data_IF_092394546349
#
_entry.id   IF_092394546349
#
_cell.length_a   1.000
_cell.length_b   1.000
_cell.length_c   1.000
_cell.angle_alpha   90.00
_cell.angle_beta   90.00
_cell.angle_gamma   90.00
#
_symmetry.space_group_name_H-M   'P 1'
#
loop_
_entity.id
_entity.type
_entity.pdbx_description
1 polymer ?
#
# COMPACT_ATOMS: atom_id res chain seq x y z
N UNK A 1 48.47 -26.95 -63.22
CA UNK A 1 48.81 -26.03 -61.71
C UNK A 1 47.53 -25.54 -61.15
N UNK A 2 47.01 -25.96 -60.41
CA UNK A 2 46.12 -26.14 -59.40
C UNK A 2 46.30 -25.01 -58.07
N UNK A 3 46.01 -23.81 -58.21
CA UNK A 3 45.74 -22.82 -57.16
C UNK A 3 44.50 -23.20 -55.94
N UNK A 4 44.80 -23.31 -55.08
CA UNK A 4 43.74 -23.72 -54.08
C UNK A 4 43.71 -22.35 -53.00
N UNK A 5 42.79 -21.94 -53.64
CA UNK A 5 42.36 -20.93 -52.54
C UNK A 5 41.69 -21.47 -51.20
N UNK A 6 42.80 -21.35 -49.98
CA UNK A 6 42.27 -21.44 -48.72
C UNK A 6 40.91 -20.04 -48.08
N UNK A 7 40.13 -21.04 -48.04
CA UNK A 7 38.69 -20.13 -47.56
C UNK A 7 39.15 -20.22 -45.29
N UNK A 8 39.65 -19.22 -45.38
CA UNK A 8 40.15 -18.74 -44.02
C UNK A 8 38.54 -18.67 -43.30
N UNK A 9 37.92 -19.84 -42.93
CA UNK A 9 37.12 -19.88 -41.81
C UNK A 9 37.17 -18.62 -40.81
N UNK A 10 36.77 -17.65 -40.70
CA UNK A 10 36.90 -16.83 -39.25
C UNK A 10 36.42 -17.54 -38.51
N UNK A 11 36.99 -17.98 -37.45
CA UNK A 11 36.24 -18.54 -35.84
C UNK A 11 35.42 -17.58 -35.17
N UNK A 12 34.43 -17.46 -35.41
CA UNK A 12 33.11 -16.41 -34.84
C UNK A 12 33.71 -16.61 -33.16
N UNK A 13 34.26 -16.15 -31.88
CA UNK A 13 34.53 -16.53 -30.60
C UNK A 13 33.08 -16.35 -30.22
N UNK A 14 32.39 -17.40 -29.88
CA UNK A 14 30.84 -18.08 -29.15
C UNK A 14 31.26 -17.61 -28.15
N UNK A 15 31.04 -16.06 -28.09
CA UNK A 15 30.72 -15.69 -26.70
C UNK A 15 29.28 -16.20 -25.74
N UNK A 16 29.57 -17.42 -24.98
CA UNK A 16 28.70 -17.35 -24.10
C UNK A 16 28.91 -16.52 -22.96
N UNK A 17 27.42 -15.72 -23.20
CA UNK A 17 26.88 -14.33 -21.90
C UNK A 17 26.29 -15.90 -21.44
N UNK A 18 27.63 -16.17 -20.08
CA UNK A 18 26.09 -17.20 -19.07
C UNK A 18 25.34 -16.31 -18.65
N UNK A 19 24.00 -17.01 -19.24
CA UNK A 19 22.50 -16.55 -18.42
C UNK A 19 22.99 -16.23 -16.98
N UNK A 20 22.41 -14.53 -16.24
CA UNK A 20 22.74 -14.62 -15.33
C UNK A 20 21.54 -15.16 -14.52
N UNK A 21 22.14 -15.91 -13.74
CA UNK A 21 21.31 -16.95 -12.55
C UNK A 21 19.73 -16.66 -12.75
N UNK A 22 19.17 -16.43 -13.10
CA UNK A 22 17.54 -15.88 -12.94
C UNK A 22 17.25 -16.73 -11.47
N UNK A 23 17.23 -15.48 -10.63
CA UNK A 23 16.84 -15.50 -9.27
C UNK A 23 15.37 -15.58 -9.30
N UNK A 24 14.31 -15.58 -10.00
CA UNK A 24 12.93 -15.61 -10.63
C UNK A 24 12.39 -16.21 -9.59
N UNK A 25 12.85 -16.86 -8.41
CA UNK A 25 11.79 -18.00 -7.92
C UNK A 25 11.06 -17.33 -6.67
N UNK A 26 11.57 -15.52 -6.84
CA UNK A 26 11.10 -14.88 -5.51
C UNK A 26 10.27 -13.23 -6.22
N UNK A 27 9.81 -13.39 -7.32
CA UNK A 27 9.05 -12.73 -8.05
C UNK A 27 7.48 -12.74 -7.01
N UNK A 28 7.53 -11.73 -5.85
CA UNK A 28 6.11 -11.65 -5.44
C UNK A 28 5.82 -10.73 -6.68
N UNK A 29 4.56 -11.41 -7.20
CA UNK A 29 2.98 -10.65 -8.15
C UNK A 29 2.95 -9.06 -7.45
N UNK A 30 3.12 -8.15 -7.65
CA UNK A 30 2.85 -6.96 -6.82
C UNK A 30 1.24 -6.56 -6.77
N UNK A 31 0.45 -6.79 -5.71
CA UNK A 31 -1.46 -7.65 -5.56
C UNK A 31 -1.17 -5.26 -5.01
N UNK A 32 -2.54 -5.51 -6.12
CA UNK A 32 -2.72 -3.47 -5.99
C UNK A 32 -3.78 -3.40 -4.49
N UNK A 33 -3.91 -2.19 -4.12
CA UNK A 33 -4.41 -1.69 -3.06
C UNK A 33 -5.75 -2.05 -3.27
N UNK A 34 -5.95 -1.65 -4.12
CA UNK A 34 -7.80 -2.19 -4.46
C UNK A 34 -8.25 -3.81 -4.44
N UNK A 35 -6.95 -4.73 -5.01
CA UNK A 35 -7.42 -5.90 -5.03
C UNK A 35 -7.88 -6.40 -3.88
N UNK A 36 -6.50 -6.34 -2.72
CA UNK A 36 -6.69 -6.37 -1.30
C UNK A 36 -7.85 -5.66 -1.11
N UNK A 37 -8.37 -4.37 -0.75
CA UNK A 37 -9.43 -3.86 -0.48
C UNK A 37 -10.77 -5.20 -0.85
N UNK A 38 -10.94 -5.38 -2.58
CA UNK A 38 -11.69 -6.35 -2.89
C UNK A 38 -11.75 -7.91 -1.94
N UNK A 39 -10.26 -8.69 -1.80
CA UNK A 39 -10.03 -9.56 -1.25
C UNK A 39 -10.62 -9.80 0.03
N UNK A 40 -10.13 -8.83 1.08
CA UNK A 40 -10.79 -8.27 2.40
C UNK A 40 -12.03 -7.81 2.75
N UNK A 41 -12.80 -7.70 1.62
CA UNK A 41 -14.09 -6.90 1.52
C UNK A 41 -14.44 -5.76 2.68
N UNK A 42 -13.00 -4.67 2.00
CA UNK A 42 -12.90 -4.17 2.79
C UNK A 42 -13.56 -2.65 2.09
N UNK A 43 -13.93 -1.68 2.52
CA UNK A 43 -14.17 -0.14 1.53
C UNK A 43 -13.29 0.98 2.30
N UNK A 44 -12.33 1.33 2.25
CA UNK A 44 -11.40 1.94 2.69
C UNK A 44 -11.71 3.20 2.74
N UNK A 45 -12.38 4.08 1.71
CA UNK A 45 -13.14 5.30 1.89
C UNK A 45 -13.88 5.12 2.54
N UNK A 46 -15.03 4.36 2.89
CA UNK A 46 -16.53 3.92 3.62
C UNK A 46 -16.12 4.24 4.80
N UNK A 47 -14.55 3.21 5.39
CA UNK A 47 -14.20 3.50 6.58
C UNK A 47 -13.70 4.94 7.21
N UNK A 48 -12.98 5.39 6.29
CA UNK A 48 -12.67 6.49 7.08
C UNK A 48 -13.91 7.95 6.85
N UNK A 49 -14.98 7.53 5.80
CA UNK A 49 -15.74 8.59 6.16
C UNK A 49 -16.89 8.03 7.36
N UNK A 50 -16.88 7.08 8.01
CA UNK A 50 -17.57 6.68 9.21
C UNK A 50 -16.98 6.96 10.11
N UNK A 51 -15.60 7.06 10.22
CA UNK A 51 -14.87 7.50 11.05
C UNK A 51 -14.73 9.22 11.55
N UNK A 52 -15.17 10.15 10.15
CA UNK A 52 -15.56 11.30 10.42
C UNK A 52 -16.59 11.82 10.57
N UNK A 53 -17.34 10.98 10.94
CA UNK A 53 -18.92 10.71 11.22
C UNK A 53 -19.32 10.52 12.89
N UNK A 54 -18.56 9.74 13.30
CA UNK A 54 -18.23 9.40 14.65
C UNK A 54 -17.44 10.50 15.04
N UNK A 55 -16.51 11.16 14.52
CA UNK A 55 -15.86 11.88 15.58
C UNK A 55 -16.63 13.51 15.59
N UNK A 56 -17.68 13.87 14.44
CA UNK A 56 -18.59 14.59 14.51
C UNK A 56 -19.73 15.03 15.30
N UNK A 57 -19.95 13.53 15.67
CA UNK A 57 -21.17 13.41 16.91
C UNK A 57 -20.31 14.18 18.05
N UNK A 58 -21.70 14.54 18.94
CA UNK A 58 -21.72 15.09 20.38
C UNK A 58 -21.65 13.74 20.62
N UNK A 59 -20.63 13.58 21.99
CA UNK A 59 -20.63 12.57 22.93
C UNK A 59 -19.64 11.62 22.84
N UNK A 60 -19.80 10.50 23.35
CA UNK A 60 -18.56 9.25 23.53
C UNK A 60 -18.34 8.89 21.97
N UNK A 61 -17.45 9.09 21.29
CA UNK A 61 -16.85 8.56 20.29
C UNK A 61 -15.86 7.26 19.93
N UNK A 62 -16.92 6.26 20.74
CA UNK A 62 -15.84 4.80 20.86
C UNK A 62 -16.64 4.36 19.14
N UNK A 63 -15.87 3.94 18.56
CA UNK A 63 -15.91 3.05 17.67
C UNK A 63 -16.35 1.46 17.82
N UNK A 64 -17.59 0.99 17.47
CA UNK A 64 -18.07 -0.41 17.01
C UNK A 64 -16.85 -1.65 16.46
N UNK A 65 -16.39 -2.69 17.07
CA UNK A 65 -15.63 -3.08 16.55
C UNK A 65 -15.23 -3.68 14.89
N UNK A 66 -16.70 -3.26 14.07
CA UNK A 66 -16.48 -3.58 12.83
C UNK A 66 -15.75 -2.55 12.00
N UNK A 67 -16.07 -1.29 12.34
CA UNK A 67 -15.22 -0.02 12.34
C UNK A 67 -14.00 -0.31 12.66
N UNK A 68 -13.25 -0.38 13.96
CA UNK A 68 -12.28 -1.09 14.04
C UNK A 68 -11.53 -1.93 13.42
N UNK A 69 -12.03 -3.03 13.05
CA UNK A 69 -11.24 -4.06 12.17
C UNK A 69 -11.73 -3.72 10.94
N UNK A 70 -12.06 -2.52 10.03
CA UNK A 70 -11.99 -2.09 9.01
C UNK A 70 -10.95 -0.86 8.93
N UNK A 71 -10.41 -0.30 10.06
CA UNK A 71 -9.64 0.85 9.48
C UNK A 71 -8.16 0.02 10.29
N UNK A 72 -8.25 -1.10 11.03
CA UNK A 72 -7.08 -1.93 10.87
C UNK A 72 -6.30 -2.59 9.52
N UNK A 73 -7.45 -3.17 8.73
CA UNK A 73 -7.08 -3.74 7.34
C UNK A 73 -6.79 -2.49 6.30
N UNK A 74 -7.59 -1.45 6.49
CA UNK A 74 -6.73 -0.29 5.89
C UNK A 74 -5.81 0.59 6.12
N UNK A 75 -5.12 0.33 7.51
CA UNK A 75 -3.38 1.14 7.22
C UNK A 75 -2.65 -0.05 7.37
N UNK A 76 -2.85 -1.52 7.33
CA UNK A 76 -2.41 -2.65 6.36
C UNK A 76 -2.01 -2.64 4.71
N UNK A 77 -3.40 -2.04 4.82
CA UNK A 77 -3.37 -1.38 2.80
C UNK A 77 -2.47 -0.40 2.32
N UNK A 78 -2.56 0.34 3.53
CA UNK A 78 -2.38 1.73 2.81
C UNK A 78 -1.12 2.57 3.53
N UNK A 79 -0.82 2.25 4.64
CA UNK A 79 0.33 2.36 5.31
C UNK A 79 1.53 1.10 5.48
N UNK A 80 2.02 0.25 4.78
CA UNK A 80 3.02 -0.94 5.03
C UNK A 80 3.97 -0.47 5.49
N UNK A 81 5.16 -1.11 6.36
CA UNK A 81 6.09 -0.45 7.31
C UNK A 81 6.90 -0.05 6.04
N UNK A 82 7.57 1.17 6.84
CA UNK A 82 8.89 1.92 5.68
C UNK A 82 8.23 2.78 4.71
N UNK A 83 6.98 2.61 4.69
CA UNK A 83 6.38 4.14 3.79
C UNK A 83 6.05 5.62 4.33
N UNK A 84 5.85 6.63 4.22
CA UNK A 84 5.49 7.48 4.37
C UNK A 84 3.87 7.74 4.41
N UNK A 85 3.06 8.19 5.27
CA UNK A 85 2.06 8.67 5.09
C UNK A 85 1.89 9.93 4.70
N UNK A 86 1.65 10.43 3.59
CA UNK A 86 1.55 12.10 3.01
C UNK A 86 0.57 12.71 4.13
N UNK A 87 1.19 13.75 4.57
CA UNK A 87 0.34 14.97 5.38
C UNK A 87 -1.50 14.78 5.37
N UNK A 88 -1.73 15.26 3.96
CA UNK A 88 -3.02 15.12 3.60
C UNK A 88 -3.87 13.85 3.95
N UNK A 89 -3.32 12.97 3.73
CA UNK A 89 -3.72 11.84 3.19
C UNK A 89 -4.71 11.00 4.37
N UNK A 90 -5.58 10.28 4.63
CA UNK A 90 -6.44 9.05 5.25
C UNK A 90 -5.08 8.35 6.12
N UNK A 91 -4.88 8.63 7.70
CA UNK A 91 -4.07 8.02 8.44
C UNK A 91 -4.63 7.27 9.39
N UNK A 92 -4.67 5.49 9.21
CA UNK A 92 -5.91 4.51 9.37
C UNK A 92 -4.92 4.16 10.56
N UNK A 93 -3.66 4.03 11.47
CA UNK A 93 -2.37 3.58 12.09
C UNK A 93 -2.48 4.90 13.07
N UNK A 94 -2.44 6.53 12.59
CA UNK A 94 -2.74 7.15 13.58
C UNK A 94 -4.42 7.18 14.22
N UNK A 95 -5.26 7.08 13.75
CA UNK A 95 -6.26 6.99 13.85
C UNK A 95 -6.75 5.50 14.90
N UNK A 96 -6.27 4.98 14.82
CA UNK A 96 -6.28 3.57 15.29
C UNK A 96 -5.61 4.01 16.84
N UNK A 97 -4.52 4.42 17.13
CA UNK A 97 -4.09 5.18 18.14
C UNK A 97 -4.61 5.78 18.80
N UNK A 98 -5.61 6.77 18.09
CA UNK A 98 -6.09 7.94 19.00
C UNK A 98 -7.52 7.09 19.81
N UNK A 99 -7.74 6.12 18.75
CA UNK A 99 -9.35 5.11 19.42
C UNK A 99 -8.82 4.70 20.48
N UNK A 100 -7.51 4.09 20.33
CA UNK A 100 -7.10 2.88 21.30
C UNK A 100 -6.83 3.84 22.78
N UNK A 101 -6.26 4.42 22.71
CA UNK A 101 -6.05 5.59 24.06
C UNK A 101 -7.04 6.13 24.32
N UNK A 102 -8.57 5.35 23.94
CA UNK A 102 -9.36 5.76 24.63
C UNK A 102 -10.39 5.65 25.82
N UNK A 103 -10.50 6.85 26.69
CA UNK A 103 -11.31 6.85 27.74
C UNK A 103 -11.65 8.58 27.90
N UNK A 104 -10.70 9.02 27.82
CA UNK A 104 -10.43 10.64 28.04
C UNK A 104 -11.89 11.55 27.16
N UNK A 105 -12.91 12.24 28.08
CA UNK A 105 -13.34 13.35 27.66
C UNK A 105 -13.49 14.04 26.35
N UNK A 106 -11.79 14.36 26.24
CA UNK A 106 -11.34 15.32 25.70
C UNK A 106 -10.97 14.46 23.79
N UNK A 107 -10.93 12.89 23.85
CA UNK A 107 -10.73 11.77 22.93
C UNK A 107 -11.35 12.34 21.54
N UNK A 108 -12.35 12.95 21.71
CA UNK A 108 -13.45 13.07 20.32
C UNK A 108 -13.14 14.32 19.30
N UNK A 109 -13.01 15.46 20.54
CA UNK A 109 -12.06 16.47 20.07
C UNK A 109 -10.45 16.37 19.09
N UNK A 110 -10.01 15.74 19.90
CA UNK A 110 -8.63 14.97 19.44
C UNK A 110 -8.56 14.54 18.47
N UNK A 111 -9.86 13.68 18.11
CA UNK A 111 -9.73 12.92 16.75
C UNK A 111 -10.54 13.89 15.65
N UNK A 112 -11.49 14.85 15.86
CA UNK A 112 -11.98 15.53 14.65
C UNK A 112 -11.20 16.36 14.41
N UNK A 113 -9.67 16.86 15.39
CA UNK A 113 -9.23 18.14 15.29
C UNK A 113 -7.56 16.97 14.23
N UNK A 114 -7.37 15.73 14.56
CA UNK A 114 -6.95 15.12 13.72
C UNK A 114 -7.37 14.78 12.40
N UNK A 115 -8.46 14.28 12.09
CA UNK A 115 -9.04 14.39 10.97
C UNK A 115 -9.55 15.29 9.84
N UNK A 116 -9.64 16.60 10.81
CA UNK A 116 -9.98 18.00 10.27
C UNK A 116 -9.01 18.65 8.83
N UNK A 117 -7.78 18.04 8.91
CA UNK A 117 -7.22 18.02 7.60
C UNK A 117 -7.05 17.16 7.07
N UNK A 118 -7.05 15.79 7.29
CA UNK A 118 -6.93 14.79 6.25
C UNK A 118 -8.02 14.05 5.56
N UNK A 119 -7.56 13.90 4.61
CA UNK A 119 -8.45 13.85 3.23
C UNK A 119 -8.26 12.90 2.02
N UNK A 120 -8.56 13.13 1.20
CA UNK A 120 -8.43 12.32 0.11
C UNK A 120 -7.38 12.38 -0.90
N UNK A 121 -6.35 10.86 -0.13
CA UNK A 121 -5.22 9.88 -0.99
C UNK A 121 -5.71 8.89 -0.98
N UNK A 122 -7.06 8.17 -2.20
CA UNK A 122 -6.41 6.77 -2.44
C UNK A 122 -7.19 6.97 -4.00
N UNK A 123 -6.48 6.78 -4.79
CA UNK A 123 -5.90 5.15 -5.27
C UNK A 123 -4.00 5.56 -5.26
N UNK A 124 -3.25 4.61 -5.79
CA UNK A 124 -2.20 4.81 -6.25
C UNK A 124 -2.21 3.50 -7.05
N UNK A 125 -2.24 3.19 -8.80
CA UNK A 125 -1.93 2.02 -9.44
C UNK A 125 -0.68 2.07 -9.46
N UNK A 126 0.23 1.49 -9.03
CA UNK A 126 1.66 0.50 -9.59
C UNK A 126 1.67 0.60 -10.73
N UNK A 127 1.55 2.02 -12.04
CA UNK A 127 1.89 1.15 -13.12
C UNK A 127 2.66 0.64 -13.42
N UNK A 128 2.75 -0.87 -14.06
CA UNK A 128 3.85 -2.15 -14.02
C UNK A 128 4.52 -1.51 -15.65
N UNK A 129 5.56 -1.09 -15.81
CA UNK A 129 6.47 -1.08 -16.92
C UNK A 129 6.95 -2.49 -16.93
#
# INVERSE_FOLDING_TARGET
MLQIRLLLFGIVPLVMAADPVSDTVNERIPVSRVELEAHWQVDCGAAWAELQQLAGATGQCVPGSRLRRALQLCAFIYQPPGEEVAAACPDFAAALDLLGAGAAPDSCQSLANFLAGKGRCLPSPVSGD
#
